data_IF_615835762882
#
_entry.id   IF_615835762882
#
_cell.length_a   1.000
_cell.length_b   1.000
_cell.length_c   1.000
_cell.angle_alpha   90.00
_cell.angle_beta   90.00
_cell.angle_gamma   90.00
#
_symmetry.space_group_name_H-M   'P 1'
#
loop_
_entity.id
_entity.type
_entity.pdbx_description
1 polymer ?
#
# COMPACT_ATOMS: atom_id res chain seq x y z
N UNK A 1 -1.53 -10.29 31.76
CA UNK A 1 -0.33 -8.93 32.17
C UNK A 1 0.12 -8.96 30.63
N UNK A 2 -0.11 -7.69 30.27
CA UNK A 2 0.97 -7.13 29.25
C UNK A 2 0.17 -6.90 27.82
N UNK A 3 -1.27 -6.41 27.80
CA UNK A 3 -1.76 -5.73 26.54
C UNK A 3 -1.65 -4.09 27.31
N UNK A 4 -1.61 -3.27 27.05
CA UNK A 4 -2.13 -2.06 27.18
C UNK A 4 -3.08 -1.22 26.00
N UNK A 5 -4.25 -0.21 26.35
CA UNK A 5 -4.82 0.33 25.17
C UNK A 5 -3.71 1.48 25.00
N UNK A 6 -4.37 2.09 23.70
CA UNK A 6 -3.30 3.12 23.40
C UNK A 6 -4.16 4.39 24.05
N UNK A 7 -3.25 5.24 24.79
CA UNK A 7 -3.79 6.46 25.52
C UNK A 7 -4.57 7.59 24.53
N UNK A 8 -3.80 7.96 23.43
CA UNK A 8 -4.02 8.85 22.34
C UNK A 8 -5.57 8.21 21.45
N UNK A 9 -4.97 6.76 21.45
CA UNK A 9 -6.28 6.08 20.80
C UNK A 9 -6.43 4.57 20.72
N UNK A 10 -7.65 4.46 21.53
CA UNK A 10 -8.22 3.11 22.13
C UNK A 10 -8.57 2.46 21.10
N UNK A 11 -8.39 2.72 18.99
CA UNK A 11 -8.83 1.58 18.84
C UNK A 11 -7.19 0.64 18.69
N UNK A 12 -6.46 1.19 19.52
CA UNK A 12 -4.96 0.30 19.22
C UNK A 12 -4.75 0.05 20.90
N UNK A 13 -3.93 -1.50 20.75
CA UNK A 13 -3.81 -1.55 21.71
C UNK A 13 -1.70 -2.52 21.36
N UNK A 14 -1.12 -2.23 22.82
CA UNK A 14 -0.17 -2.70 22.67
C UNK A 14 0.56 -4.32 23.42
N UNK A 15 1.15 -5.08 23.03
CA UNK A 15 1.21 -6.00 23.71
C UNK A 15 2.64 -6.24 23.61
N UNK A 16 3.78 -6.27 25.35
CA UNK A 16 5.05 -7.01 25.30
C UNK A 16 5.48 -7.94 24.83
N UNK A 17 4.38 -9.12 24.69
CA UNK A 17 4.61 -10.13 24.02
C UNK A 17 4.38 -10.15 22.76
N UNK A 18 4.81 -10.06 21.88
CA UNK A 18 4.50 -9.79 20.11
C UNK A 18 5.42 -10.47 19.44
N UNK A 19 5.25 -10.53 17.95
CA UNK A 19 6.46 -11.20 16.99
C UNK A 19 7.06 -10.75 16.66
N UNK A 20 8.13 -10.83 15.88
CA UNK A 20 9.67 -10.27 16.26
C UNK A 20 9.34 -9.63 14.59
N UNK A 21 8.40 -10.13 13.69
CA UNK A 21 8.15 -9.14 12.47
C UNK A 21 7.42 -8.40 12.71
N UNK A 22 6.37 -8.04 14.36
CA UNK A 22 5.60 -7.11 14.33
C UNK A 22 6.03 -6.21 15.19
N UNK A 23 5.28 -4.76 15.18
CA UNK A 23 6.04 -3.45 15.95
C UNK A 23 4.54 -3.70 17.02
N UNK A 24 4.50 -4.81 17.72
CA UNK A 24 3.71 -5.13 19.19
C UNK A 24 2.53 -4.47 19.11
N UNK A 25 1.89 -3.48 18.33
CA UNK A 25 0.43 -2.87 18.19
C UNK A 25 -0.24 -3.52 17.13
N UNK A 26 -1.67 -3.77 17.67
CA UNK A 26 -2.74 -4.32 17.35
C UNK A 26 -4.18 -3.59 16.90
N UNK A 27 -4.54 -3.63 15.66
CA UNK A 27 -5.51 -3.32 15.20
C UNK A 27 -6.36 -4.06 15.25
N UNK A 28 -7.95 -4.12 15.52
CA UNK A 28 -9.43 -5.01 15.48
C UNK A 28 -8.39 -6.72 15.67
N UNK A 29 -7.58 -6.58 16.58
CA UNK A 29 -7.09 -8.15 16.65
C UNK A 29 -5.53 -8.50 16.05
N UNK A 30 -5.66 -7.77 15.02
CA UNK A 30 -4.26 -7.92 14.23
C UNK A 30 -3.24 -7.27 14.56
N UNK A 31 -1.95 -8.21 14.80
CA UNK A 31 -0.93 -7.24 15.13
C UNK A 31 -0.23 -6.94 13.45
N UNK A 32 -0.10 -5.60 13.65
CA UNK A 32 0.38 -4.53 12.06
C UNK A 32 2.54 -5.48 12.31
N UNK A 33 2.39 -5.50 11.01
CA UNK A 33 3.64 -5.85 10.53
C UNK A 33 4.93 -4.69 10.90
N UNK A 34 5.92 -4.93 10.62
CA UNK A 34 7.36 -3.86 10.33
C UNK A 34 7.40 -3.37 9.02
N UNK A 35 7.32 -2.32 8.61
CA UNK A 35 7.69 -1.59 7.33
C UNK A 35 8.89 -2.15 6.90
N UNK A 36 8.59 -2.44 5.33
CA UNK A 36 10.24 -2.59 4.62
C UNK A 36 10.89 -1.46 4.26
N UNK A 37 12.01 -1.18 4.69
CA UNK A 37 12.65 -0.33 4.95
C UNK A 37 13.33 -0.47 3.00
N UNK A 38 13.58 0.71 3.29
CA UNK A 38 14.32 0.98 1.92
C UNK A 38 15.59 0.01 0.78
N UNK A 39 16.36 -0.38 2.27
CA UNK A 39 17.94 -1.51 1.99
C UNK A 39 16.42 -2.62 1.25
N UNK A 40 15.86 -3.24 1.53
CA UNK A 40 14.90 -3.89 0.46
C UNK A 40 14.08 -3.69 -0.71
N UNK A 41 14.46 -2.77 -1.14
CA UNK A 41 13.67 -2.21 -2.48
C UNK A 41 14.18 -3.17 -3.81
N UNK A 42 15.51 -3.87 -3.68
CA UNK A 42 16.32 -4.61 -4.62
C UNK A 42 14.88 -5.73 -4.92
N UNK A 43 14.37 -6.32 -3.58
CA UNK A 43 13.14 -7.49 -3.67
C UNK A 43 12.18 -7.09 -4.35
N UNK A 44 11.32 -5.55 -4.68
CA UNK A 44 10.51 -5.36 -5.11
C UNK A 44 10.66 -5.11 -6.62
N UNK A 45 11.86 -5.40 -7.47
CA UNK A 45 12.26 -5.32 -9.10
C UNK A 45 12.76 -6.84 -9.11
N UNK A 46 12.56 -7.81 -8.58
CA UNK A 46 13.23 -9.43 -8.48
C UNK A 46 12.41 -9.62 -10.05
N UNK A 47 13.20 -10.42 -10.51
CA UNK A 47 12.31 -11.26 -12.19
C UNK A 47 11.60 -11.93 -12.00
N UNK A 48 11.95 -13.35 -10.60
CA UNK A 48 10.38 -13.44 -10.37
C UNK A 48 9.04 -13.14 -10.48
N UNK A 49 9.16 -12.03 -9.81
CA UNK A 49 7.64 -11.31 -9.06
C UNK A 49 6.67 -10.96 -10.31
N UNK A 50 6.81 -11.21 -11.87
CA UNK A 50 5.59 -11.55 -12.91
C UNK A 50 5.12 -12.75 -12.65
N UNK A 51 5.96 -13.72 -12.51
CA UNK A 51 5.73 -15.45 -12.03
C UNK A 51 4.91 -15.17 -11.36
N UNK A 52 5.41 -14.69 -10.23
CA UNK A 52 4.67 -15.20 -8.55
C UNK A 52 3.64 -14.15 -8.85
N UNK A 53 3.59 -13.00 -8.84
CA UNK A 53 2.60 -12.03 -8.58
C UNK A 53 1.21 -11.28 -9.17
N UNK A 54 1.96 -12.10 -10.54
CA UNK A 54 0.85 -12.30 -12.12
C UNK A 54 0.70 -10.33 -12.40
N UNK A 55 1.38 -9.21 -12.01
CA UNK A 55 0.51 -8.22 -12.33
C UNK A 55 0.09 -7.49 -13.40
N UNK A 56 0.47 -8.32 -14.59
CA UNK A 56 -0.39 -8.08 -15.55
C UNK A 56 -1.89 -8.61 -15.50
N UNK A 57 -2.37 -8.99 -14.92
CA UNK A 57 -3.63 -9.85 -14.38
C UNK A 57 -4.11 -9.20 -13.69
N UNK A 58 -3.33 -8.74 -12.12
CA UNK A 58 -4.21 -7.17 -11.18
C UNK A 58 -4.35 -6.18 -11.95
N UNK A 59 -3.91 -5.81 -12.94
CA UNK A 59 -3.84 -4.27 -13.60
C UNK A 59 -4.68 -4.86 -14.96
N UNK A 60 -5.35 -5.32 -14.98
CA UNK A 60 -6.81 -5.75 -15.74
C UNK A 60 -7.84 -6.52 -15.20
N UNK A 61 -7.41 -6.25 -14.33
CA UNK A 61 -8.57 -6.43 -13.26
C UNK A 61 -9.00 -5.30 -12.40
N UNK A 62 -8.24 -4.03 -12.00
CA UNK A 62 -8.21 -3.05 -11.53
C UNK A 62 -9.21 -2.14 -12.98
N UNK A 63 -9.57 -2.72 -14.00
CA UNK A 63 -10.33 -1.90 -14.96
C UNK A 63 -10.35 -0.14 -15.29
N UNK A 64 -9.09 -0.14 -15.34
CA UNK A 64 -8.41 1.39 -15.32
C UNK A 64 -8.56 1.73 -16.78
N UNK A 65 -9.33 3.06 -16.44
CA UNK A 65 -9.45 3.89 -17.84
C UNK A 65 -8.54 5.30 -18.41
N UNK A 66 -8.11 5.60 -19.53
CA UNK A 66 -7.90 6.74 -19.86
C UNK A 66 -8.00 8.16 -19.11
N UNK A 67 -7.08 8.54 -18.72
CA UNK A 67 -7.18 9.74 -17.93
C UNK A 67 -7.62 9.46 -16.26
N UNK A 68 -7.83 8.64 -15.81
CA UNK A 68 -8.01 7.70 -14.44
C UNK A 68 -6.71 8.55 -13.56
N UNK A 69 -7.08 9.35 -12.41
CA UNK A 69 -5.79 9.58 -11.35
C UNK A 69 -6.13 8.33 -10.21
N UNK A 70 -4.99 7.76 -10.55
CA UNK A 70 -4.71 6.70 -9.39
C UNK A 70 -3.68 7.01 -8.34
N UNK A 71 -3.87 6.45 -7.13
CA UNK A 71 -3.31 7.20 -6.31
C UNK A 71 -2.32 4.62 -5.75
N UNK A 72 -0.97 5.08 -6.14
CA UNK A 72 -0.31 3.94 -5.58
C UNK A 72 -0.05 4.08 -4.31
N UNK A 73 -0.28 3.23 -3.28
CA UNK A 73 -0.24 3.34 -1.61
C UNK A 73 1.16 2.36 -1.52
N UNK A 74 2.19 3.26 -0.85
CA UNK A 74 3.29 2.07 -0.81
C UNK A 74 3.95 1.77 -2.19
N UNK A 75 4.23 3.08 -2.60
CA UNK A 75 4.94 2.58 -4.14
C UNK A 75 6.00 2.19 -4.49
N UNK A 76 6.64 2.34 -3.45
CA UNK A 76 8.61 1.69 -3.00
C UNK A 76 9.06 2.15 -4.41
N UNK A 77 9.32 1.28 -5.46
CA UNK A 77 10.33 1.88 -6.27
C UNK A 77 9.33 2.16 -7.80
N UNK A 78 8.25 1.93 -7.31
CA UNK A 78 7.46 2.09 -9.04
C UNK A 78 7.26 1.01 -9.97
N UNK A 79 6.92 -0.30 -8.89
CA UNK A 79 6.55 -1.33 -10.22
C UNK A 79 5.51 -1.55 -10.97
N UNK A 80 4.27 -0.87 -9.70
CA UNK A 80 3.17 -0.65 -10.67
C UNK A 80 2.58 0.36 -11.15
N UNK A 81 2.90 1.21 -10.17
CA UNK A 81 2.50 2.63 -10.43
C UNK A 81 3.39 3.02 -12.62
N UNK A 82 4.52 2.29 -12.79
CA UNK A 82 5.12 2.45 -14.42
C UNK A 82 4.52 1.86 -15.18
N UNK A 83 3.50 0.92 -14.57
CA UNK A 83 2.42 0.28 -15.45
C UNK A 83 1.39 0.43 -15.85
N UNK A 84 0.77 1.30 -14.50
CA UNK A 84 -0.58 1.74 -14.15
C UNK A 84 -0.18 3.06 -15.23
N UNK A 85 0.71 3.96 -15.49
CA UNK A 85 0.73 4.98 -16.06
C UNK A 85 1.10 4.78 -17.64
N UNK A 86 1.32 3.67 -17.99
CA UNK A 86 1.33 3.20 -19.32
C UNK A 86 -0.41 3.52 -19.93
N UNK A 87 -1.22 2.63 -19.01
CA UNK A 87 -2.43 1.84 -18.86
C UNK A 87 -3.01 3.10 -18.66
N UNK A 88 -3.34 4.48 -18.20
CA UNK A 88 -4.02 5.45 -17.65
C UNK A 88 -3.57 6.73 -18.87
N UNK A 89 -2.32 6.41 -19.66
CA UNK A 89 -1.98 7.02 -20.80
C UNK A 89 -1.87 8.82 -20.26
N UNK A 90 -1.40 9.83 -20.89
CA UNK A 90 -0.41 10.76 -20.92
C UNK A 90 -1.58 11.97 -20.12
N UNK A 91 -3.01 11.74 -20.18
CA UNK A 91 -4.14 12.22 -19.78
C UNK A 91 -4.30 12.20 -18.00
N UNK A 92 -3.72 11.02 -18.00
CA UNK A 92 -3.98 10.26 -16.02
C UNK A 92 -2.65 10.75 -15.28
N UNK A 93 -3.55 10.43 -14.47
CA UNK A 93 -1.63 10.76 -13.36
C UNK A 93 -1.66 9.75 -12.25
N UNK A 94 -0.52 8.71 -12.13
CA UNK A 94 -0.35 8.29 -10.47
C UNK A 94 0.39 9.44 -9.78
N UNK A 95 -0.38 8.81 -8.49
CA UNK A 95 0.13 9.39 -7.19
C UNK A 95 0.56 8.58 -6.55
N UNK A 96 2.04 8.37 -6.65
CA UNK A 96 2.70 7.20 -6.09
C UNK A 96 3.44 7.68 -4.84
N UNK A 97 2.34 7.32 -3.85
CA UNK A 97 2.72 7.51 -2.51
C UNK A 97 3.40 6.70 -1.28
N UNK A 98 4.72 7.47 -0.83
CA UNK A 98 5.28 6.28 0.14
C UNK A 98 5.56 7.37 1.08
N UNK A 99 6.20 6.73 2.95
CA UNK A 99 6.79 7.27 3.56
C UNK A 99 8.06 7.75 3.74
N UNK A 100 8.57 6.88 2.97
CA UNK A 100 10.36 6.69 2.73
C UNK A 100 10.47 7.78 1.95
N UNK A 101 11.37 8.60 1.97
CA UNK A 101 12.10 9.72 0.52
C UNK A 101 13.12 9.33 0.23
N UNK A 102 13.75 7.63 0.30
CA UNK A 102 14.53 6.88 0.00
C UNK A 102 13.77 6.79 -1.27
N UNK A 103 12.43 5.69 -1.39
CA UNK A 103 12.06 5.18 -2.03
C UNK A 103 11.48 6.16 -2.97
N UNK A 104 11.18 7.10 -2.63
CA UNK A 104 10.83 8.27 -3.71
C UNK A 104 11.91 9.19 -4.98
N UNK A 105 13.12 8.67 -4.22
CA UNK A 105 14.15 8.80 -4.92
C UNK A 105 14.47 7.86 -6.09
N UNK A 106 14.14 6.60 -5.10
CA UNK A 106 14.12 5.45 -6.51
C UNK A 106 13.16 5.70 -7.28
N UNK A 107 12.05 5.56 -7.20
CA UNK A 107 10.58 5.97 -7.77
C UNK A 107 11.38 6.68 -9.19
N UNK A 108 11.69 7.87 -8.82
CA UNK A 108 12.19 9.24 -9.49
C UNK A 108 13.09 9.40 -10.58
N UNK A 109 14.42 7.80 -10.07
CA UNK A 109 15.06 7.42 -10.90
C UNK A 109 14.50 6.71 -11.70
N UNK A 110 13.57 5.71 -11.22
CA UNK A 110 13.17 4.54 -12.16
C UNK A 110 12.33 5.06 -13.21
N UNK A 111 11.17 6.14 -13.01
CA UNK A 111 10.56 6.92 -13.67
C UNK A 111 11.48 7.53 -14.89
N UNK A 112 12.44 8.00 -14.86
CA UNK A 112 13.58 9.05 -15.83
C UNK A 112 14.12 7.97 -16.69
N UNK A 113 14.33 7.02 -16.22
CA UNK A 113 15.09 5.84 -17.15
C UNK A 113 13.71 5.43 -17.85
N UNK A 114 12.82 5.23 -17.53
CA UNK A 114 11.41 4.80 -18.35
C UNK A 114 10.93 5.51 -19.07
N UNK A 115 11.31 6.98 -19.19
CA UNK A 115 10.44 7.86 -19.62
C UNK A 115 9.20 8.27 -19.40
N UNK A 116 9.00 8.15 -18.40
CA UNK A 116 7.46 8.70 -17.68
C UNK A 116 7.19 9.59 -16.82
N UNK A 117 6.51 10.24 -17.30
CA UNK A 117 6.39 11.76 -17.14
C UNK A 117 4.83 12.06 -16.06
N UNK A 118 4.16 11.32 -16.54
CA UNK A 118 2.36 10.92 -15.14
C UNK A 118 2.92 10.60 -14.28
N UNK A 119 3.51 10.33 -13.73
CA UNK A 119 3.62 9.90 -12.21
C UNK A 119 4.52 10.59 -11.33
N UNK A 120 4.18 11.09 -10.02
CA UNK A 120 3.96 12.34 -9.30
C UNK A 120 4.22 11.21 -8.22
N UNK A 121 5.82 11.38 -7.34
CA UNK A 121 6.24 10.98 -6.25
C UNK A 121 5.43 12.07 -4.91
N UNK A 122 4.76 11.63 -3.96
CA UNK A 122 4.16 11.92 -3.18
C UNK A 122 4.59 11.51 -1.63
N UNK A 123 5.28 12.11 -0.95
CA UNK A 123 5.73 11.85 0.70
C UNK A 123 4.65 11.82 1.70
N UNK A 124 4.20 11.15 1.95
CA UNK A 124 3.26 10.69 2.72
C UNK A 124 3.92 10.39 4.04
N UNK A 125 2.95 10.88 5.27
CA UNK A 125 3.09 10.26 6.75
C UNK A 125 2.50 8.83 6.73
N UNK A 126 3.03 8.35 8.08
CA UNK A 126 2.06 7.08 8.68
C UNK A 126 0.52 7.16 9.09
N UNK A 127 0.04 8.49 9.05
CA UNK A 127 -1.39 8.71 9.06
C UNK A 127 -1.91 9.13 7.50
N UNK A 128 -1.12 10.03 6.82
CA UNK A 128 -1.81 10.45 5.70
C UNK A 128 -1.15 10.37 4.27
N UNK A 129 -1.79 10.06 3.39
CA UNK A 129 -1.14 9.97 2.10
C UNK A 129 -0.63 11.36 1.36
N UNK A 130 -0.98 12.12 2.36
CA UNK A 130 -1.26 13.33 1.86
C UNK A 130 -1.51 13.94 0.47
N UNK A 131 -2.60 12.92 -0.13
CA UNK A 131 -3.35 13.33 -1.29
C UNK A 131 -4.13 14.19 -1.43
N UNK A 132 -4.52 15.27 -2.55
CA UNK A 132 -5.54 16.01 -2.87
C UNK A 132 -6.80 15.42 -2.44
N UNK A 133 -7.67 16.26 -1.69
CA UNK A 133 -9.37 15.67 -1.62
C UNK A 133 -10.33 15.56 -3.01
N UNK A 134 -11.11 14.58 -2.91
CA UNK A 134 -11.91 14.45 -4.18
C UNK A 134 -10.92 14.50 -5.22
N UNK A 135 -9.94 13.71 -5.44
CA UNK A 135 -9.34 13.70 -6.78
C UNK A 135 -8.86 12.46 -7.31
N UNK A 136 -8.67 11.37 -6.27
CA UNK A 136 -8.58 10.09 -6.64
C UNK A 136 -9.68 8.90 -7.22
N UNK A 137 -9.45 8.47 -8.16
CA UNK A 137 -10.56 7.71 -9.10
C UNK A 137 -10.38 5.92 -8.35
N UNK A 138 -9.21 5.18 -8.54
CA UNK A 138 -8.70 4.23 -7.21
C UNK A 138 -7.28 4.35 -6.47
N UNK A 139 -7.56 3.92 -5.66
CA UNK A 139 -6.35 4.01 -4.66
C UNK A 139 -5.82 2.26 -4.58
N UNK A 140 -5.27 2.07 -4.64
CA UNK A 140 -4.27 0.57 -4.69
C UNK A 140 -3.07 0.50 -3.97
N UNK A 141 -3.05 -0.50 -2.90
CA UNK A 141 -2.30 -1.08 -2.10
C UNK A 141 -1.93 -2.49 -2.37
N UNK A 142 -0.75 -2.38 -2.91
CA UNK A 142 -0.38 -3.95 -3.11
C UNK A 142 0.78 -4.03 -2.28
N UNK A 143 0.41 -5.40 -1.30
CA UNK A 143 1.45 -5.76 -0.58
C UNK A 143 1.99 -4.76 0.44
N UNK A 144 1.19 -3.88 1.30
CA UNK A 144 1.44 -2.68 1.74
C UNK A 144 0.34 -2.64 3.45
N UNK A 145 -0.93 -2.73 2.94
CA UNK A 145 -1.72 -2.43 4.20
C UNK A 145 -1.32 -2.83 5.56
N UNK A 146 -1.09 -4.20 5.50
CA UNK A 146 -0.47 -5.10 6.76
C UNK A 146 0.51 -3.91 7.66
N UNK A 147 1.38 -3.34 6.77
CA UNK A 147 2.51 -2.81 7.21
C UNK A 147 1.89 -1.05 8.24
N UNK A 148 0.91 -0.83 8.18
CA UNK A 148 -0.10 0.42 8.08
C UNK A 148 -0.01 0.45 9.71
N UNK A 149 0.78 1.09 10.71
CA UNK A 149 0.68 1.42 11.61
C UNK A 149 -0.05 2.08 12.51
N UNK A 150 -1.14 2.85 11.47
CA UNK A 150 -2.23 4.02 11.72
C UNK A 150 -3.00 3.16 10.89
N UNK A 151 -3.21 2.41 10.73
CA UNK A 151 -4.55 2.31 9.55
C UNK A 151 -5.82 2.51 9.37
N UNK A 152 -6.35 2.85 10.30
CA UNK A 152 -7.77 3.59 10.53
C UNK A 152 -7.74 5.48 9.98
N UNK A 153 -6.81 5.97 10.49
CA UNK A 153 -6.19 7.20 9.77
C UNK A 153 -5.99 7.37 8.57
N UNK A 154 -5.00 6.68 8.42
CA UNK A 154 -4.97 6.49 6.67
C UNK A 154 -5.90 6.28 6.04
N UNK A 155 -6.36 4.89 6.01
CA UNK A 155 -7.90 4.79 5.19
C UNK A 155 -8.68 6.10 5.29
N UNK A 156 -9.08 6.80 6.66
CA UNK A 156 -9.85 7.89 6.80
C UNK A 156 -9.12 9.23 5.40
N UNK A 157 -8.31 9.16 5.39
CA UNK A 157 -7.27 10.34 4.55
C UNK A 157 -7.39 9.87 3.32
N UNK A 158 -6.94 8.35 3.12
CA UNK A 158 -7.56 7.74 1.51
C UNK A 158 -9.13 8.19 1.07
N UNK A 159 -9.78 7.36 1.91
CA UNK A 159 -11.34 7.94 1.31
C UNK A 159 -11.32 9.46 1.10
N UNK A 160 -11.22 10.19 2.04
CA UNK A 160 -11.09 11.75 1.59
C UNK A 160 -10.20 12.25 0.39
N UNK A 161 -9.44 11.47 -0.07
CA UNK A 161 -9.18 11.62 -1.56
C UNK A 161 -9.41 11.17 -2.57
N UNK A 162 -10.30 10.18 -1.94
CA UNK A 162 -11.23 10.00 -3.71
C UNK A 162 -12.32 10.95 -3.87
N UNK A 163 -12.40 10.83 -5.29
CA UNK A 163 -13.81 11.18 -5.64
C UNK A 163 -14.92 10.20 -5.08
N UNK A 164 -16.47 11.11 -5.34
CA UNK A 164 -17.34 10.35 -5.41
C UNK A 164 -17.78 9.17 -6.43
N UNK A 165 -18.18 7.59 -6.08
CA UNK A 165 -17.64 6.67 -6.90
C UNK A 165 -16.26 5.93 -7.08
N UNK A 166 -15.23 6.69 -6.16
CA UNK A 166 -13.69 6.02 -6.13
C UNK A 166 -13.59 4.99 -5.65
N UNK A 167 -13.29 4.27 -5.94
CA UNK A 167 -12.57 2.50 -5.24
C UNK A 167 -11.33 2.63 -4.62
N UNK A 168 -11.24 1.63 -3.89
CA UNK A 168 -9.99 0.94 -3.01
C UNK A 168 -10.02 -0.07 -3.67
N UNK A 169 -8.68 -0.64 -4.11
CA UNK A 169 -8.23 -2.26 -4.12
C UNK A 169 -6.97 -2.30 -3.20
N UNK A 170 -7.62 -3.42 -2.64
CA UNK A 170 -6.55 -4.02 -1.60
C UNK A 170 -5.91 -5.40 -2.41
N UNK A 171 -4.14 -5.67 -2.51
CA UNK A 171 -3.99 -6.93 -2.64
C UNK A 171 -2.56 -7.28 -1.95
N UNK A 172 -3.42 -8.17 -1.00
CA UNK A 172 -2.35 -8.96 -0.21
C UNK A 172 -2.07 -10.53 -0.53
N UNK A 173 -0.73 -10.84 -0.14
CA UNK A 173 -0.53 -12.37 0.38
C UNK A 173 -1.57 -13.03 1.16
N UNK A 174 -2.31 -14.20 0.60
CA UNK A 174 -3.53 -14.88 1.50
C UNK A 174 -3.50 -15.48 2.55
N UNK A 175 -3.96 -14.94 3.45
CA UNK A 175 -3.65 -16.38 4.85
C UNK A 175 -4.05 -17.23 5.07
N UNK A 176 -5.25 -17.22 4.06
CA UNK A 176 -6.11 -18.57 3.98
C UNK A 176 -5.31 -19.65 3.44
N UNK A 177 -3.80 -19.40 2.76
CA UNK A 177 -3.30 -20.48 1.59
C UNK A 177 -2.07 -20.53 2.46
N UNK A 178 -1.62 -21.42 3.29
CA UNK A 178 -0.49 -22.10 4.07
C UNK A 178 0.31 -21.99 3.07
N UNK A 179 0.37 -22.54 2.36
CA UNK A 179 1.21 -22.86 0.62
C UNK A 179 1.81 -21.04 0.17
N UNK A 180 1.37 -20.25 0.68
CA UNK A 180 2.09 -18.78 0.00
C UNK A 180 3.84 -18.74 1.25
N UNK A 181 4.31 -18.74 0.52
CA UNK A 181 5.90 -18.57 1.27
C UNK A 181 6.28 -17.40 1.41
N UNK A 182 5.34 -16.62 2.39
CA UNK A 182 5.56 -15.41 2.62
C UNK A 182 5.34 -15.24 4.39
N UNK A 183 5.90 -14.39 5.05
CA UNK A 183 5.90 -14.72 6.90
C UNK A 183 4.13 -14.17 7.18
N UNK A 184 4.11 -14.51 8.27
CA UNK A 184 2.78 -14.43 8.76
C UNK A 184 2.36 -13.13 8.93
N UNK A 185 3.32 -12.47 9.39
CA UNK A 185 2.61 -11.06 9.38
C UNK A 185 2.18 -10.11 8.12
N UNK A 186 2.97 -10.73 7.15
CA UNK A 186 2.51 -10.18 5.94
C UNK A 186 2.09 -10.24 5.05
N UNK A 187 0.80 -11.54 5.59
CA UNK A 187 -0.11 -12.35 5.12
C UNK A 187 -1.59 -11.06 5.69
N UNK A 188 -2.60 -11.29 4.74
CA UNK A 188 -3.78 -11.22 4.97
C UNK A 188 -5.30 -11.26 4.90
N UNK A 189 -6.27 -12.29 5.50
CA UNK A 189 -7.25 -12.73 5.22
C UNK A 189 -8.22 -11.54 4.55
N UNK A 190 -8.86 -12.02 3.97
CA UNK A 190 -9.64 -11.62 3.52
C UNK A 190 -10.77 -10.92 4.50
N UNK A 191 -11.14 -11.84 5.13
CA UNK A 191 -12.21 -11.36 6.10
C UNK A 191 -11.47 -10.41 7.29
N UNK A 192 -10.10 -10.44 7.10
CA UNK A 192 -9.62 -9.38 8.40
C UNK A 192 -9.81 -7.85 7.68
N UNK A 193 -9.79 -7.98 6.36
CA UNK A 193 -9.18 -6.78 5.45
C UNK A 193 -10.84 -6.48 5.57
N UNK A 194 -11.68 -6.66 5.26
CA UNK A 194 -12.92 -6.57 5.29
C UNK A 194 -13.29 -6.11 6.53
N UNK A 195 -13.15 -6.66 7.39
CA UNK A 195 -13.33 -5.95 9.22
C UNK A 195 -12.54 -4.69 9.06
N UNK A 196 -11.59 -4.69 8.95
CA UNK A 196 -10.58 -3.11 8.95
C UNK A 196 -10.86 -2.10 7.78
N UNK A 197 -11.36 -2.88 7.00
CA UNK A 197 -12.17 -1.54 5.77
C UNK A 197 -13.57 -0.71 6.00
N UNK A 198 -14.25 -1.47 6.84
CA UNK A 198 -15.93 -1.17 7.76
C UNK A 198 -16.31 -0.47 8.28
#
# INVERSE_FOLDING_TARGET
PGVRVDPDNPRYTYRTRHSRDGIGKFYMGREIAHVMGHLGAGWLERSSREAEERPQTLIKALKLKAGDKVADIGVGTGYFARRISRVIGPKGTVYGVDIQQEMLDLLKRNLKNAGINNVEGVLGTIQNPNLPANTIDLALMVDVYHEFSHPYEMMQNICKALKPGGRIAFVEYRMEDPNVPIKLLHKMSQLQVLKEAT
#
